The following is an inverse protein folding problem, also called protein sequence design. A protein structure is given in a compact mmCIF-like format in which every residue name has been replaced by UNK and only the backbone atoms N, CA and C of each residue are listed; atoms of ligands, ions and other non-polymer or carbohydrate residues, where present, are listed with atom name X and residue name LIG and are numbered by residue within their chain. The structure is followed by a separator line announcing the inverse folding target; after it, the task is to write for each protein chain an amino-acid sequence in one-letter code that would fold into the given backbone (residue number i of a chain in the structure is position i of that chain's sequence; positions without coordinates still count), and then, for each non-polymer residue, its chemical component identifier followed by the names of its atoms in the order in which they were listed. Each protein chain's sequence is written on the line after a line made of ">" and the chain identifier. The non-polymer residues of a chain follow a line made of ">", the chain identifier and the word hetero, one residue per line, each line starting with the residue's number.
data_IF_660133488368
#
_entry.id   IF_660133488368
#
_cell.length_a   1.000
_cell.length_b   1.000
_cell.length_c   1.000
_cell.angle_alpha   90.00
_cell.angle_beta   90.00
_cell.angle_gamma   90.00
#
_symmetry.space_group_name_H-M   'P 1'
#
loop_
_entity.id
_entity.type
_entity.pdbx_description
1 polymer ?
#
# COMPACT_ATOMS: atom_id res chain seq x y z
N UNK A 1 13.85 13.65 -16.34
CA UNK A 1 13.25 14.27 -15.41
C UNK A 1 14.07 15.01 -14.26
N UNK A 2 13.90 16.24 -14.49
CA UNK A 2 15.05 17.15 -13.41
C UNK A 2 14.26 17.46 -12.52
N UNK A 3 15.40 17.90 -11.33
CA UNK A 3 14.87 17.77 -10.51
C UNK A 3 13.54 18.79 -9.84
N UNK A 4 13.56 19.90 -10.89
CA UNK A 4 12.51 20.97 -10.54
C UNK A 4 11.26 20.51 -11.00
N UNK A 5 11.43 19.79 -12.29
CA UNK A 5 9.89 19.12 -12.78
C UNK A 5 9.59 18.14 -11.18
N UNK A 6 10.15 17.14 -10.95
CA UNK A 6 10.06 16.60 -9.82
C UNK A 6 9.24 17.27 -8.96
N UNK A 7 9.71 18.27 -8.49
CA UNK A 7 9.11 19.20 -7.45
C UNK A 7 7.93 19.78 -7.89
N UNK A 8 7.54 20.38 -9.38
CA UNK A 8 6.41 20.99 -9.46
C UNK A 8 5.47 19.80 -9.57
N UNK A 9 5.57 18.61 -10.01
CA UNK A 9 4.88 17.27 -9.91
C UNK A 9 4.40 17.02 -8.72
N UNK A 10 5.16 17.06 -7.45
CA UNK A 10 5.10 16.83 -6.48
C UNK A 10 4.00 18.09 -5.63
N UNK A 11 4.54 19.19 -6.10
CA UNK A 11 3.37 20.73 -5.37
C UNK A 11 2.12 20.47 -6.24
N UNK A 12 1.62 19.99 -7.72
CA UNK A 12 0.08 19.34 -7.80
C UNK A 12 -0.54 18.31 -7.33
N UNK A 13 0.72 17.32 -6.75
CA UNK A 13 0.03 16.18 -6.15
C UNK A 13 -0.61 16.82 -5.14
N UNK A 14 0.21 17.50 -4.05
CA UNK A 14 -0.17 18.02 -2.88
C UNK A 14 -1.54 19.01 -2.97
N UNK A 15 -1.48 19.64 -3.87
CA UNK A 15 -2.66 20.61 -4.04
C UNK A 15 -3.71 20.13 -4.20
N UNK A 16 -3.52 18.78 -5.17
CA UNK A 16 -4.66 18.46 -5.99
C UNK A 16 -5.08 17.52 -4.51
N UNK A 17 -4.27 17.00 -3.48
CA UNK A 17 -5.22 16.17 -2.27
C UNK A 17 -5.78 17.44 -0.75
N UNK A 18 -5.16 18.42 -1.18
CA UNK A 18 -5.67 19.15 -0.35
C UNK A 18 -7.22 19.81 -1.23
N UNK A 19 -7.20 20.34 -2.19
CA UNK A 19 -8.32 20.48 -2.77
C UNK A 19 -9.75 19.89 -2.57
N UNK A 20 -9.11 18.34 -2.96
CA UNK A 20 -10.28 16.85 -2.94
C UNK A 20 -9.98 15.58 -1.64
N UNK A 21 -9.83 16.39 -0.29
CA UNK A 21 -9.61 15.63 1.13
C UNK A 21 -11.06 14.66 1.01
N UNK A 22 -11.56 14.28 0.09
CA UNK A 22 -12.40 13.03 -0.13
C UNK A 22 -12.11 12.13 -1.33
N UNK A 23 -11.49 12.47 -1.81
CA UNK A 23 -10.71 11.94 -2.78
C UNK A 23 -10.01 10.60 -2.96
N UNK A 24 -10.61 9.03 -2.42
CA UNK A 24 -9.42 8.12 -2.70
C UNK A 24 -9.59 7.57 -3.45
N UNK A 25 -9.38 8.62 -4.69
CA UNK A 25 -8.91 7.55 -5.87
C UNK A 25 -10.43 7.31 -6.56
N UNK A 26 -9.86 6.28 -7.66
CA UNK A 26 -10.99 5.63 -8.65
C UNK A 26 -11.87 4.93 -8.05
N UNK A 27 -12.86 5.36 -7.48
CA UNK A 27 -13.78 4.32 -6.66
C UNK A 27 -14.87 3.83 -7.50
N UNK A 28 -15.66 2.98 -7.08
CA UNK A 28 -16.73 2.71 -7.69
C UNK A 28 -17.80 3.41 -6.40
N UNK A 29 -19.31 3.53 -7.00
CA UNK A 29 -20.39 3.89 -5.78
C UNK A 29 -20.38 2.46 -4.70
N UNK A 30 -19.60 1.30 -4.19
CA UNK A 30 -19.72 0.57 -3.56
C UNK A 30 -18.21 0.91 -2.62
N UNK A 31 -17.53 1.42 -3.10
CA UNK A 31 -15.95 1.98 -2.73
C UNK A 31 -15.19 0.96 -2.86
N UNK A 32 -15.14 0.28 -4.57
CA UNK A 32 -14.33 -0.56 -5.20
C UNK A 32 -13.16 0.01 -5.86
N UNK A 33 -11.86 0.31 -5.74
CA UNK A 33 -10.58 0.77 -6.34
C UNK A 33 -10.63 -0.14 -7.63
N UNK A 34 -11.37 0.67 -8.65
CA UNK A 34 -11.27 0.71 -10.39
C UNK A 34 -9.93 0.75 -10.44
N UNK A 35 -8.66 1.56 -9.96
CA UNK A 35 -7.55 1.11 -10.48
C UNK A 35 -6.59 0.16 -10.69
N UNK A 36 -6.93 -0.42 -8.91
CA UNK A 36 -6.58 -1.74 -8.85
C UNK A 36 -7.52 -2.95 -9.21
N UNK A 37 -8.05 -2.67 -9.77
CA UNK A 37 -9.78 -3.81 -10.33
C UNK A 37 -8.69 -3.72 -12.10
N UNK A 38 -8.71 -2.56 -12.89
CA UNK A 38 -8.02 -2.75 -14.12
C UNK A 38 -6.61 -3.20 -13.98
N UNK A 39 -5.87 -2.39 -13.04
CA UNK A 39 -4.26 -3.56 -13.28
C UNK A 39 -4.41 -4.84 -13.19
N UNK A 40 -5.62 -5.56 -12.07
CA UNK A 40 -5.10 -7.05 -12.23
C UNK A 40 -5.83 -7.81 -13.40
N UNK A 41 -6.86 -6.99 -14.24
CA UNK A 41 -7.81 -7.71 -15.70
C UNK A 41 -6.27 -7.31 -16.91
N UNK A 42 -5.48 -6.37 -16.58
CA UNK A 42 -4.29 -6.19 -17.29
C UNK A 42 -2.91 -7.28 -17.59
N UNK A 43 -3.25 -8.13 -15.86
CA UNK A 43 -2.37 -9.31 -15.73
C UNK A 43 -2.26 -10.45 -16.28
N UNK A 44 -1.08 -11.45 -16.86
CA UNK A 44 -1.79 -13.05 -16.70
C UNK A 44 -1.56 -13.10 -15.42
N UNK A 45 -2.22 -14.76 -16.01
CA UNK A 45 -2.31 -15.52 -14.46
C UNK A 45 -0.90 -15.65 -13.45
N UNK A 46 0.28 -15.52 -14.37
CA UNK A 46 1.82 -16.15 -13.53
C UNK A 46 1.80 -14.35 -13.32
N UNK A 47 1.75 -13.56 -14.05
CA UNK A 47 2.12 -12.08 -12.66
C UNK A 47 0.67 -11.84 -11.78
N UNK A 48 -0.07 -12.05 -12.35
CA UNK A 48 -1.32 -12.45 -11.03
C UNK A 48 -0.81 -13.29 -9.98
N UNK A 49 -0.35 -13.86 -9.71
CA UNK A 49 0.15 -15.17 -8.69
C UNK A 49 1.73 -14.88 -8.32
N UNK A 50 2.58 -14.46 -8.99
CA UNK A 50 3.43 -13.35 -8.51
C UNK A 50 3.01 -12.10 -7.64
N UNK A 51 2.21 -10.86 -8.12
CA UNK A 51 1.45 -10.50 -7.17
C UNK A 51 1.43 -10.66 -5.86
N UNK A 52 0.25 -12.01 -5.99
CA UNK A 52 -0.05 -12.22 -4.59
C UNK A 52 1.18 -13.60 -3.81
N UNK A 53 2.56 -13.90 -4.27
CA UNK A 53 3.28 -14.10 -3.45
C UNK A 53 3.93 -13.29 -2.74
N UNK A 54 4.38 -12.07 -3.33
CA UNK A 54 4.95 -10.60 -2.45
C UNK A 54 4.05 -10.41 -1.19
N UNK A 55 2.33 -10.68 -1.55
CA UNK A 55 1.74 -10.02 -0.83
C UNK A 55 1.65 -10.79 0.43
N UNK A 56 2.11 -12.27 0.21
CA UNK A 56 1.34 -13.58 0.94
C UNK A 56 3.21 -13.18 2.02
N UNK A 57 4.43 -13.10 1.43
CA UNK A 57 5.33 -13.09 2.01
C UNK A 57 5.42 -11.41 2.91
N UNK A 58 4.75 -10.84 2.42
CA UNK A 58 5.12 -9.54 3.30
C UNK A 58 3.79 -9.93 4.49
N UNK A 59 3.01 -10.15 4.09
CA UNK A 59 2.27 -10.60 5.55
C UNK A 59 2.49 -11.54 6.32
N UNK A 60 3.06 -12.60 6.19
CA UNK A 60 3.93 -13.68 6.72
C UNK A 60 5.24 -12.86 7.41
N UNK A 61 5.96 -12.32 7.01
CA UNK A 61 6.86 -11.31 7.59
C UNK A 61 6.30 -10.30 8.97
N UNK A 62 5.19 -9.48 8.74
CA UNK A 62 4.58 -9.05 9.59
C UNK A 62 4.05 -9.72 10.88
N UNK A 63 3.41 -11.08 10.79
CA UNK A 63 2.85 -12.04 11.29
C UNK A 63 4.32 -12.22 12.25
N UNK A 64 5.12 -12.53 11.55
CA UNK A 64 6.34 -13.18 12.78
C UNK A 64 7.06 -12.18 13.52
N UNK A 65 6.91 -11.07 13.12
CA UNK A 65 7.17 -9.46 14.10
C UNK A 65 5.97 -9.53 14.88
N UNK A 66 5.28 -9.87 14.97
CA UNK A 66 4.26 -9.59 16.12
C UNK A 66 4.38 -10.34 17.04
N UNK A 67 4.81 -11.92 16.28
CA UNK A 67 4.76 -12.87 17.16
C UNK A 67 5.94 -12.47 18.50
N UNK A 68 7.14 -12.35 17.49
CA UNK A 68 8.21 -11.64 17.93
C UNK A 68 8.07 -10.62 19.30
N UNK A 69 7.78 -9.68 19.10
CA UNK A 69 7.24 -8.77 19.75
C UNK A 69 6.36 -8.84 20.61
N UNK A 70 5.44 -9.98 20.62
CA UNK A 70 4.77 -10.26 21.86
C UNK A 70 5.52 -11.82 23.06
N UNK A 71 6.58 -11.83 22.19
CA UNK A 71 7.43 -13.02 23.23
C UNK A 71 8.45 -11.72 24.09
N UNK A 72 9.28 -10.80 23.13
CA UNK A 72 9.92 -9.91 24.08
C UNK A 72 9.06 -9.14 25.12
N UNK A 73 7.65 -8.48 24.82
CA UNK A 73 7.17 -7.91 25.90
C UNK A 73 6.96 -9.38 27.25
N UNK A 74 6.60 -10.47 27.03
CA UNK A 74 6.36 -11.34 28.49
C UNK A 74 7.58 -11.52 28.87
N UNK A 75 8.87 -11.08 28.74
CA UNK A 75 10.01 -11.84 29.03
C UNK A 75 10.96 -10.46 29.57
N UNK A 76 10.53 -10.06 29.99
CA UNK A 76 10.61 -8.71 30.58
C UNK A 76 10.32 -8.35 32.21
N UNK A 77 11.32 -8.60 33.02
CA UNK A 77 10.62 -8.17 34.03
C UNK A 77 10.51 -6.99 34.95
N UNK A 78 8.96 -6.65 35.53
CA UNK A 78 8.65 -5.70 35.74
C UNK A 78 10.04 -4.87 37.09
N UNK A 79 10.76 -3.60 37.03
CA UNK A 79 11.57 -3.67 38.03
C UNK A 79 10.45 -2.76 39.32
#
# INVERSE_FOLDING_TARGET
>A
MTPEEQKAAEEEIIRFQQENPDYWGDQDENGVDLAHLRENLMMTPAERLDKHGVAFAFAMELKDGIERSRTTQKSSPSL
#
